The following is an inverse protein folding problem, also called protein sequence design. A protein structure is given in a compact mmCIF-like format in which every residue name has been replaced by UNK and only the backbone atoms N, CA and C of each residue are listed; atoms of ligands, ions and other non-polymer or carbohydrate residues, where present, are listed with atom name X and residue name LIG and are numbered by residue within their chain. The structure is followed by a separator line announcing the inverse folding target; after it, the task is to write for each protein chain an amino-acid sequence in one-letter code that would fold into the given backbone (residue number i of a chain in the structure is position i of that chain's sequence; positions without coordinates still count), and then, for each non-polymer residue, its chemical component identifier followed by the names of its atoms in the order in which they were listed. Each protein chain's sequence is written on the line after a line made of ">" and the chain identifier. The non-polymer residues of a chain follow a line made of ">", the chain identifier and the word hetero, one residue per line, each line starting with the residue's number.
data_IF_917638929420
#
_entry.id   IF_917638929420
#
_cell.length_a   1.000
_cell.length_b   1.000
_cell.length_c   1.000
_cell.angle_alpha   90.00
_cell.angle_beta   90.00
_cell.angle_gamma   90.00
#
_symmetry.space_group_name_H-M   'P 1'
#
loop_
_entity.id
_entity.type
_entity.pdbx_description
1 polymer ?
#
# COMPACT_ATOMS: atom_id res chain seq x y z
N UNK A 1 43.17 28.24 23.92
CA UNK A 1 45.11 28.03 23.72
C UNK A 1 45.68 27.77 24.62
N UNK A 2 45.99 26.66 24.68
CA UNK A 2 46.66 25.63 25.33
C UNK A 2 48.23 25.97 24.95
N UNK A 3 49.26 26.28 25.87
CA UNK A 3 50.12 26.21 25.58
C UNK A 3 51.58 25.45 26.41
N UNK A 4 51.55 24.54 25.74
CA UNK A 4 52.59 23.39 26.96
C UNK A 4 54.30 23.84 26.16
N UNK A 5 55.01 24.12 27.50
CA UNK A 5 55.98 24.47 27.19
C UNK A 5 57.38 22.25 27.81
N UNK A 6 57.81 21.84 26.82
CA UNK A 6 58.74 21.03 26.75
C UNK A 6 59.78 21.33 26.07
N UNK A 7 61.26 20.76 27.01
CA UNK A 7 62.60 21.36 26.02
C UNK A 7 62.96 22.48 25.79
N UNK A 8 62.45 23.80 26.10
CA UNK A 8 62.79 24.76 25.83
C UNK A 8 62.52 25.50 24.23
N UNK A 9 62.04 24.81 23.60
CA UNK A 9 61.65 25.42 22.39
C UNK A 9 59.44 25.61 22.28
N UNK A 10 59.24 26.37 21.82
CA UNK A 10 57.69 26.76 21.35
C UNK A 10 57.44 25.92 20.31
N UNK A 11 56.49 25.08 21.10
CA UNK A 11 55.61 24.17 19.77
C UNK A 11 54.49 24.95 19.75
N UNK A 12 53.82 25.06 18.32
CA UNK A 12 52.59 25.80 18.28
C UNK A 12 51.56 24.33 18.49
N UNK A 13 50.81 24.08 18.69
CA UNK A 13 49.53 22.75 18.94
C UNK A 13 48.36 23.51 18.42
N UNK A 14 48.49 23.39 17.07
CA UNK A 14 47.25 23.78 16.05
C UNK A 14 46.25 22.51 16.36
N UNK A 15 45.17 23.05 17.71
CA UNK A 15 44.01 22.02 18.04
C UNK A 15 43.20 22.16 16.86
N UNK A 16 43.16 21.55 16.17
CA UNK A 16 41.94 21.24 14.46
C UNK A 16 40.31 20.85 15.99
N UNK A 17 39.73 21.70 15.77
CA UNK A 17 38.44 21.38 16.10
C UNK A 17 37.93 20.54 15.21
N UNK A 18 37.49 19.48 15.11
CA UNK A 18 36.49 18.72 14.34
C UNK A 18 35.09 19.27 14.31
N UNK A 19 34.77 19.93 13.71
CA UNK A 19 33.03 20.37 13.99
C UNK A 19 32.29 19.74 13.42
N UNK A 20 32.22 17.89 13.93
CA UNK A 20 30.84 17.29 13.41
C UNK A 20 29.94 18.13 12.87
N UNK A 21 29.49 18.42 11.67
CA UNK A 21 28.78 19.38 11.60
C UNK A 21 27.68 17.91 10.88
N UNK A 22 26.45 17.19 12.04
CA UNK A 22 26.01 16.33 11.31
C UNK A 22 24.57 16.75 10.78
N UNK A 23 24.72 16.68 9.56
CA UNK A 23 23.68 16.57 8.69
C UNK A 23 22.65 16.23 8.89
N UNK A 24 21.75 16.29 9.75
CA UNK A 24 20.23 16.12 10.14
C UNK A 24 19.75 16.43 9.24
N UNK A 25 19.86 15.24 7.93
CA UNK A 25 18.88 15.31 6.90
C UNK A 25 17.62 15.73 7.20
N UNK A 26 16.74 16.97 7.32
CA UNK A 26 14.93 16.86 6.94
C UNK A 26 14.86 16.31 5.81
N UNK A 27 14.33 14.92 6.38
CA UNK A 27 13.44 14.14 6.20
C UNK A 27 12.31 15.23 5.71
N UNK A 28 11.60 15.42 4.41
CA UNK A 28 10.51 15.84 3.99
C UNK A 28 9.34 14.91 5.00
N UNK A 29 9.15 15.86 6.18
CA UNK A 29 7.62 14.79 7.19
C UNK A 29 6.40 15.73 6.07
N UNK A 30 6.22 14.51 5.44
CA UNK A 30 4.68 14.48 5.07
C UNK A 30 4.23 14.81 6.39
N UNK A 31 3.62 16.24 6.65
CA UNK A 31 2.56 16.52 7.62
C UNK A 31 0.80 16.20 7.11
N UNK A 32 1.08 14.93 7.18
CA UNK A 32 -0.43 13.97 7.24
C UNK A 32 -1.18 15.04 8.20
N UNK A 33 -1.59 16.10 7.74
CA UNK A 33 -2.52 17.29 9.02
C UNK A 33 -3.53 15.59 9.59
N UNK A 34 -3.83 16.02 10.53
CA UNK A 34 -4.81 14.88 11.77
C UNK A 34 -6.36 14.94 10.47
N UNK A 35 -6.19 14.63 9.71
CA UNK A 35 -7.78 14.38 9.25
C UNK A 35 -8.26 13.26 9.29
N UNK A 36 -9.63 13.30 9.48
CA UNK A 36 -10.66 12.40 8.79
C UNK A 36 -11.51 12.17 7.69
N UNK A 37 -11.65 10.87 7.30
CA UNK A 37 -12.63 11.09 6.23
C UNK A 37 -13.67 12.40 5.38
N UNK A 38 -13.48 12.98 5.03
CA UNK A 38 -14.52 14.43 4.56
C UNK A 38 -15.18 13.92 3.52
N UNK A 39 -16.45 14.82 3.90
CA UNK A 39 -17.62 14.85 2.66
C UNK A 39 -17.88 13.43 1.60
N UNK A 40 -18.61 13.18 2.35
CA UNK A 40 -18.72 11.47 1.79
C UNK A 40 -20.03 12.02 0.60
N UNK A 41 -20.67 11.32 0.00
CA UNK A 41 -21.24 11.43 -1.87
C UNK A 41 -21.26 10.28 -1.79
N UNK A 42 -22.60 9.79 -1.03
CA UNK A 42 -23.29 8.13 -1.97
C UNK A 42 -23.54 8.08 -3.57
N UNK A 43 -22.77 7.40 -4.50
CA UNK A 43 -23.00 6.91 -5.46
C UNK A 43 -23.85 5.94 -5.97
N UNK A 44 -23.73 4.69 -4.83
CA UNK A 44 -24.64 3.74 -5.08
C UNK A 44 -25.30 3.26 -3.31
N UNK A 45 -26.10 2.35 -3.40
CA UNK A 45 -26.58 1.59 -2.43
C UNK A 45 -27.51 2.08 -1.09
N UNK A 46 -27.26 1.99 -0.14
CA UNK A 46 -27.82 2.87 0.97
C UNK A 46 -27.05 2.90 2.13
N UNK A 47 -26.90 3.93 2.53
CA UNK A 47 -25.65 4.24 3.53
C UNK A 47 -25.70 5.49 4.59
N UNK A 48 -25.83 5.22 5.87
CA UNK A 48 -25.32 5.80 6.90
C UNK A 48 -24.53 6.18 7.34
N UNK A 49 -24.22 7.80 7.39
CA UNK A 49 -21.90 7.62 7.83
C UNK A 49 -22.93 8.83 9.31
N UNK A 50 -22.31 8.57 10.46
CA UNK A 50 -22.21 9.01 11.39
C UNK A 50 -20.82 9.63 11.85
N UNK A 51 -20.22 10.53 12.75
CA UNK A 51 -19.12 10.61 13.96
C UNK A 51 -18.93 11.70 12.72
N UNK A 52 -18.67 12.05 11.52
CA UNK A 52 -18.17 13.07 10.55
C UNK A 52 -17.69 14.38 11.62
N UNK A 53 -16.68 14.50 11.26
CA UNK A 53 -15.62 15.43 12.09
C UNK A 53 -14.91 14.83 13.58
N UNK A 54 -15.48 13.74 13.96
CA UNK A 54 -15.01 13.19 15.13
C UNK A 54 -13.50 12.27 14.48
N UNK A 55 -13.07 11.84 15.60
CA UNK A 55 -11.74 10.79 15.77
C UNK A 55 -12.49 9.47 14.93
N UNK A 56 -14.05 9.45 14.88
CA UNK A 56 -14.31 7.95 15.06
C UNK A 56 -15.39 8.32 13.94
N UNK A 57 -15.30 7.74 13.03
CA UNK A 57 -16.46 7.39 11.79
C UNK A 57 -17.12 6.18 11.73
N UNK A 58 -18.51 6.10 11.84
CA UNK A 58 -19.16 4.74 11.36
C UNK A 58 -20.03 4.56 9.78
N UNK A 59 -19.50 4.01 8.96
CA UNK A 59 -20.07 4.18 7.89
C UNK A 59 -21.15 2.60 7.73
N UNK A 60 -22.08 2.94 8.22
CA UNK A 60 -23.47 2.08 7.85
C UNK A 60 -24.12 1.84 6.75
N UNK A 61 -23.42 0.21 6.11
CA UNK A 61 -24.45 0.04 4.55
C UNK A 61 -25.17 -0.72 4.76
N UNK A 62 -26.28 -0.65 3.90
CA UNK A 62 -27.53 -1.58 3.90
C UNK A 62 -27.45 -2.30 2.90
N UNK A 63 -26.67 -1.89 1.85
CA UNK A 63 -27.14 -2.99 0.48
C UNK A 63 -25.58 -3.92 0.54
N UNK A 64 -25.64 -5.03 -0.40
CA UNK A 64 -24.42 -5.66 -0.18
C UNK A 64 -23.24 -5.16 -1.75
N UNK A 65 -23.43 -4.17 -1.97
CA UNK A 65 -22.71 -3.02 -3.03
C UNK A 65 -22.79 -1.62 -2.61
N UNK A 66 -21.96 -1.18 -2.30
CA UNK A 66 -22.03 0.38 -1.98
C UNK A 66 -20.73 1.06 -2.82
N UNK A 67 -21.15 2.68 -3.31
CA UNK A 67 -19.95 3.41 -3.74
C UNK A 67 -20.53 4.59 -3.13
N UNK A 68 -19.14 4.72 -2.37
CA UNK A 68 -18.54 5.94 -1.73
C UNK A 68 -17.94 6.88 -2.70
N UNK A 69 -17.94 8.22 -2.92
CA UNK A 69 -16.66 9.16 -3.32
C UNK A 69 -16.44 10.18 -1.71
N UNK A 70 -15.43 10.45 -1.59
CA UNK A 70 -14.83 11.31 -0.76
C UNK A 70 -13.91 12.23 -1.28
N UNK A 71 -13.83 13.35 -0.71
CA UNK A 71 -13.22 14.49 -0.81
C UNK A 71 -11.76 13.96 -0.44
N UNK A 72 -11.52 13.58 1.11
CA UNK A 72 -10.14 13.01 1.20
C UNK A 72 -10.35 11.45 2.02
N UNK A 73 -9.75 10.94 1.75
CA UNK A 73 -9.90 10.24 2.86
C UNK A 73 -8.47 9.38 3.44
N UNK A 74 -8.59 10.10 4.59
CA UNK A 74 -7.24 9.87 5.64
C UNK A 74 -7.80 9.68 7.12
N UNK A 75 -6.93 8.79 8.09
CA UNK A 75 -7.36 8.63 9.55
C UNK A 75 -6.31 9.04 10.39
N UNK A 76 -6.16 9.41 10.94
CA UNK A 76 -4.71 10.57 11.83
C UNK A 76 -4.84 8.94 12.25
N UNK A 77 -3.43 9.35 13.60
CA UNK A 77 -3.27 8.43 14.76
C UNK A 77 -4.04 8.37 15.85
N UNK A 78 -5.07 7.72 16.41
CA UNK A 78 -5.95 7.01 17.07
C UNK A 78 -7.03 7.90 16.83
N UNK A 79 -6.92 8.04 15.42
CA UNK A 79 -8.39 8.04 14.28
C UNK A 79 -9.13 6.25 14.02
N UNK A 80 -10.35 6.46 13.89
CA UNK A 80 -10.65 5.05 14.08
C UNK A 80 -12.29 5.53 12.10
N UNK A 81 -11.98 4.66 11.85
CA UNK A 81 -13.03 4.07 10.61
C UNK A 81 -13.79 2.77 10.62
N UNK A 82 -14.89 2.27 10.97
CA UNK A 82 -15.74 1.01 10.87
C UNK A 82 -16.89 1.34 9.87
N UNK A 83 -16.84 0.32 9.05
CA UNK A 83 -17.73 -0.39 7.91
C UNK A 83 -18.28 -1.28 8.71
N UNK A 84 -19.61 -0.98 8.81
CA UNK A 84 -20.95 -2.04 9.07
C UNK A 84 -21.50 -2.25 8.10
N UNK A 85 -21.32 -3.45 7.15
CA UNK A 85 -21.75 -3.83 6.15
C UNK A 85 -22.87 -5.28 6.51
N UNK A 86 -23.80 -5.45 6.13
CA UNK A 86 -24.73 -6.56 6.23
C UNK A 86 -24.45 -7.57 6.33
N UNK A 87 -23.16 -8.04 5.35
CA UNK A 87 -22.48 -9.74 5.61
C UNK A 87 -20.89 -9.48 5.26
N UNK A 88 -19.91 -10.81 5.55
CA UNK A 88 -19.26 -10.29 5.17
C UNK A 88 -18.60 -10.44 3.47
N UNK A 89 -19.95 -11.33 3.03
CA UNK A 89 -19.57 -11.09 1.39
C UNK A 89 -19.68 -9.62 0.73
N UNK A 90 -20.33 -8.33 1.76
CA UNK A 90 -20.77 -7.30 1.23
C UNK A 90 -18.92 -6.73 1.04
N UNK A 91 -19.56 -5.86 0.37
CA UNK A 91 -18.22 -4.85 -0.61
C UNK A 91 -18.59 -3.29 -1.00
N UNK A 92 -17.57 -2.54 -0.35
CA UNK A 92 -17.66 -1.00 -0.10
C UNK A 92 -16.34 -0.63 -0.90
N UNK A 93 -17.26 0.01 -1.83
CA UNK A 93 -15.84 1.07 -2.87
C UNK A 93 -16.01 2.16 -2.21
N UNK A 94 -14.81 3.03 -1.82
CA UNK A 94 -14.45 3.85 -1.10
C UNK A 94 -13.34 4.52 -2.26
N UNK A 95 -13.96 6.00 -2.86
CA UNK A 95 -12.83 6.55 -4.11
C UNK A 95 -12.91 7.82 -3.22
N UNK A 96 -12.20 8.34 -3.60
CA UNK A 96 -11.10 9.63 -3.27
C UNK A 96 -11.10 10.21 -4.77
N UNK A 97 -12.09 11.16 -4.59
CA UNK A 97 -12.07 12.26 -5.73
C UNK A 97 -11.50 13.49 -5.65
N UNK A 98 -10.72 14.24 -4.24
CA UNK A 98 -9.88 15.41 -4.23
C UNK A 98 -8.33 14.56 -4.89
N UNK A 99 -7.87 16.09 -4.31
CA UNK A 99 -6.34 16.31 -4.80
C UNK A 99 -5.25 15.44 -4.11
N UNK A 100 -5.29 14.98 -2.48
CA UNK A 100 -4.79 14.26 -1.41
C UNK A 100 -4.60 13.16 -1.58
N UNK A 101 -3.34 12.60 -1.30
CA UNK A 101 -3.35 11.31 -1.04
C UNK A 101 -3.66 11.07 0.00
N UNK A 102 -3.91 9.54 0.28
CA UNK A 102 -4.44 8.57 1.49
C UNK A 102 -3.54 8.67 2.24
N UNK A 103 -3.66 8.96 3.78
CA UNK A 103 -2.73 8.35 4.99
C UNK A 103 -3.85 7.66 6.21
N UNK A 104 -3.36 6.56 6.18
CA UNK A 104 -3.74 5.66 7.20
C UNK A 104 -2.88 4.97 8.59
N UNK A 105 -3.20 5.79 9.11
CA UNK A 105 -2.08 6.34 10.07
C UNK A 105 -3.17 5.59 12.21
N UNK A 106 -4.44 6.05 11.89
CA UNK A 106 -4.99 4.73 12.77
C UNK A 106 -6.05 4.03 12.33
N UNK A 107 -7.18 3.58 12.48
CA UNK A 107 -7.65 1.96 12.56
C UNK A 107 -8.68 2.07 11.53
N UNK A 108 -8.43 1.57 10.28
CA UNK A 108 -9.89 0.79 9.48
C UNK A 108 -10.66 -0.47 9.54
N UNK A 109 -11.44 -0.38 10.24
CA UNK A 109 -11.96 -1.69 9.91
C UNK A 109 -13.19 -1.91 9.34
N UNK A 110 -13.53 -3.61 8.99
CA UNK A 110 -15.18 -3.84 8.30
C UNK A 110 -15.06 -4.69 8.22
N UNK A 111 -16.15 -5.39 8.79
CA UNK A 111 -16.95 -6.75 8.78
C UNK A 111 -17.17 -7.64 7.12
N UNK A 112 -17.13 -6.38 6.60
CA UNK A 112 -17.19 -7.28 4.91
C UNK A 112 -15.79 -6.30 3.97
N UNK A 113 -16.00 -6.43 2.68
CA UNK A 113 -14.93 -6.37 1.60
C UNK A 113 -14.95 -4.86 1.67
N UNK A 114 -13.90 -4.46 2.00
CA UNK A 114 -13.58 -2.74 1.42
C UNK A 114 -12.38 -2.38 0.59
N UNK A 115 -12.51 -2.09 -0.57
CA UNK A 115 -12.04 -1.44 -1.64
C UNK A 115 -11.63 0.51 -1.20
N UNK A 116 -10.35 0.71 -1.20
CA UNK A 116 -10.12 2.00 -1.18
C UNK A 116 -9.31 2.40 -2.26
N UNK A 117 -9.76 3.58 -3.19
CA UNK A 117 -9.07 4.00 -4.34
C UNK A 117 -8.78 5.56 -3.87
N UNK A 118 -7.12 5.73 -4.19
CA UNK A 118 -6.96 6.72 -4.36
C UNK A 118 -6.03 7.27 -5.41
N UNK A 119 -6.42 7.88 -6.72
CA UNK A 119 -5.36 8.35 -7.11
C UNK A 119 -3.90 9.15 -6.84
N UNK A 120 -4.20 9.72 -5.67
CA UNK A 120 -3.11 10.56 -5.97
C UNK A 120 -2.01 9.76 -4.94
N UNK A 121 -2.21 8.63 -4.71
CA UNK A 121 -1.84 7.68 -3.33
C UNK A 121 -2.41 6.96 -1.80
N UNK A 122 -1.89 5.70 -1.77
CA UNK A 122 -2.38 5.39 -0.59
C UNK A 122 -1.47 4.86 0.46
N UNK A 123 -1.21 5.66 1.46
CA UNK A 123 -0.44 4.59 2.26
C UNK A 123 -0.60 4.47 3.61
N UNK A 124 -0.42 3.07 4.39
CA UNK A 124 -1.04 2.72 5.66
C UNK A 124 0.56 2.98 6.39
N UNK A 125 0.47 3.48 7.45
CA UNK A 125 2.07 4.26 8.38
C UNK A 125 1.85 3.15 9.26
N UNK A 126 3.60 3.47 9.91
CA UNK A 126 3.71 1.96 10.56
C UNK A 126 2.97 1.68 12.11
N UNK A 127 2.09 2.87 11.97
CA UNK A 127 0.93 3.34 13.29
C UNK A 127 -0.56 2.21 12.85
N UNK A 128 -0.62 2.53 11.36
CA UNK A 128 -1.74 1.96 10.78
C UNK A 128 -2.25 0.65 11.12
N UNK A 129 -3.04 0.44 11.27
CA UNK A 129 -4.22 -1.01 11.12
C UNK A 129 -5.44 -1.31 10.58
N UNK A 130 -5.37 -2.14 9.68
CA UNK A 130 -6.89 -2.09 8.87
C UNK A 130 -6.76 -3.78 9.15
N UNK A 131 -8.09 -3.98 9.62
CA UNK A 131 -8.92 -5.17 9.85
C UNK A 131 -10.11 -5.51 9.07
N UNK A 132 -9.90 -6.12 7.70
CA UNK A 132 -11.55 -6.27 7.39
C UNK A 132 -11.48 -7.72 6.73
N UNK A 133 -12.71 -7.96 6.03
CA UNK A 133 -12.46 -9.30 5.78
C UNK A 133 -12.34 -9.76 4.49
N UNK A 134 -11.80 -8.39 3.79
CA UNK A 134 -11.03 -8.12 2.11
C UNK A 134 -10.80 -7.02 2.14
N UNK A 135 -9.40 -6.82 1.59
CA UNK A 135 -9.03 -5.44 1.44
C UNK A 135 -8.43 -4.93 0.12
N UNK A 136 -8.17 -3.95 -0.74
CA UNK A 136 -7.95 -3.23 -1.77
C UNK A 136 -7.64 -2.28 -1.50
N UNK A 137 -6.68 -1.87 -1.78
CA UNK A 137 -5.92 -0.58 -2.23
C UNK A 137 -5.85 -0.13 -2.73
N UNK A 138 -6.02 0.70 -3.76
CA UNK A 138 -5.23 0.84 -5.05
C UNK A 138 -5.30 2.76 -5.97
N UNK A 139 -4.52 3.05 -6.55
CA UNK A 139 -4.00 4.28 -6.95
C UNK A 139 -4.71 4.38 -8.78
N UNK A 140 -5.10 3.02 -9.09
CA UNK A 140 -5.79 2.54 -10.30
C UNK A 140 -7.22 2.32 -10.26
N UNK A 141 -7.90 3.22 -11.27
CA UNK A 141 -9.54 3.23 -10.46
C UNK A 141 -9.86 2.03 -11.51
N UNK A 142 -11.35 2.16 -11.23
CA UNK A 142 -12.34 1.10 -11.76
C UNK A 142 -13.87 1.92 -11.88
N UNK A 143 -13.83 0.96 -13.05
CA UNK A 143 -15.67 2.00 -12.99
C UNK A 143 -16.67 1.17 -12.68
N UNK A 144 -17.57 2.44 -12.15
CA UNK A 144 -18.46 2.03 -11.38
C UNK A 144 -19.26 0.27 -11.89
N UNK A 145 -19.74 0.62 -12.63
CA UNK A 145 -20.31 -0.39 -13.81
C UNK A 145 -19.94 -1.52 -13.56
N UNK A 146 -18.48 -1.84 -13.81
CA UNK A 146 -17.50 -2.61 -13.69
C UNK A 146 -17.46 -3.75 -12.17
N UNK A 147 -17.26 -2.38 -11.17
CA UNK A 147 -17.69 -2.81 -9.92
C UNK A 147 -19.04 -3.58 -9.07
N UNK A 148 -19.73 -2.82 -9.58
CA UNK A 148 -21.37 -3.54 -9.86
C UNK A 148 -21.42 -4.88 -9.97
N UNK A 149 -20.90 -5.38 -11.35
CA UNK A 149 -21.03 -6.24 -12.28
C UNK A 149 -19.89 -7.58 -11.66
N UNK A 150 -18.80 -7.31 -10.42
CA UNK A 150 -17.85 -7.95 -10.12
C UNK A 150 -16.93 -7.97 -11.17
N UNK A 151 -16.95 -7.38 -12.53
CA UNK A 151 -15.59 -7.00 -13.48
C UNK A 151 -14.76 -6.08 -12.40
N UNK A 152 -13.29 -7.03 -12.10
CA UNK A 152 -12.65 -5.78 -11.07
C UNK A 152 -11.28 -5.23 -11.94
N UNK A 153 -11.64 -4.98 -12.70
CA UNK A 153 -10.94 -4.34 -14.02
C UNK A 153 -10.07 -2.86 -13.97
N UNK A 154 -8.64 -2.68 -13.09
CA UNK A 154 -8.67 -1.60 -13.31
C UNK A 154 -7.66 -0.93 -14.13
N UNK A 155 -7.70 0.66 -14.07
CA UNK A 155 -6.89 0.84 -14.99
C UNK A 155 -6.37 2.54 -14.98
N UNK A 156 -5.65 2.60 -14.17
CA UNK A 156 -4.36 3.93 -13.89
C UNK A 156 -4.37 4.95 -15.63
N UNK A 157 -3.74 6.29 -15.01
CA UNK A 157 -3.58 7.62 -15.91
C UNK A 157 -2.21 7.43 -16.40
N UNK A 158 -1.24 6.04 -16.44
CA UNK A 158 -0.38 6.21 -17.26
C UNK A 158 1.35 6.89 -16.59
N UNK A 159 0.63 7.51 -15.47
CA UNK A 159 1.52 8.07 -14.30
C UNK A 159 0.44 7.61 -12.93
N UNK A 160 0.60 6.47 -12.64
CA UNK A 160 -0.27 6.23 -11.65
C UNK A 160 0.96 6.16 -10.26
N UNK A 161 0.37 6.82 -9.21
CA UNK A 161 1.14 7.10 -8.22
C UNK A 161 1.47 5.50 -7.37
N UNK A 162 2.02 5.72 -5.91
CA UNK A 162 1.89 4.18 -5.40
C UNK A 162 1.06 3.81 -4.13
N UNK A 163 0.92 2.65 -3.92
CA UNK A 163 0.71 1.84 -2.28
C UNK A 163 1.55 1.42 -1.61
N UNK A 164 1.78 2.08 -0.40
CA UNK A 164 2.34 2.11 0.35
C UNK A 164 2.05 1.47 1.93
N UNK A 165 2.64 0.19 2.02
CA UNK A 165 2.20 -0.43 3.34
C UNK A 165 3.14 -0.48 4.41
N UNK A 166 3.98 0.08 5.71
CA UNK A 166 4.33 -0.16 6.31
C UNK A 166 3.55 -0.29 7.85
N UNK A 167 2.54 -0.46 7.83
CA UNK A 167 1.76 -0.88 8.94
C UNK A 167 0.96 -2.00 9.10
N UNK A 168 0.30 -2.67 9.26
CA UNK A 168 -0.66 -3.68 9.87
C UNK A 168 -1.98 -3.66 8.63
N UNK A 169 -1.91 -4.71 8.30
CA UNK A 169 -2.93 -5.33 7.54
C UNK A 169 -3.86 -6.84 7.79
N UNK A 170 -4.67 -7.11 8.13
CA UNK A 170 -5.52 -8.03 8.57
C UNK A 170 -6.68 -8.55 8.16
N UNK A 171 -6.75 -9.47 7.67
CA UNK A 171 -7.50 -9.97 6.14
C UNK A 171 -8.39 -11.31 7.24
N UNK A 172 -9.70 -11.37 6.66
CA UNK A 172 -10.51 -12.48 7.59
C UNK A 172 -10.15 -13.59 7.19
N UNK A 173 -10.36 -14.46 7.63
CA UNK A 173 -9.82 -15.99 7.14
C UNK A 173 -10.45 -16.39 5.25
N UNK A 174 -9.81 -16.31 4.46
CA UNK A 174 -10.32 -16.71 3.12
C UNK A 174 -10.40 -15.81 2.16
N UNK A 175 -10.28 -14.20 3.18
CA UNK A 175 -10.37 -12.88 2.45
C UNK A 175 -9.46 -12.95 1.67
N UNK A 176 -8.87 -11.71 1.29
CA UNK A 176 -7.85 -10.82 0.28
C UNK A 176 -7.00 -9.74 0.42
N UNK A 177 -5.77 -9.76 0.77
CA UNK A 177 -5.24 -8.16 0.49
C UNK A 177 -5.08 -7.57 -1.10
N UNK A 178 -5.19 -6.52 -1.79
CA UNK A 178 -4.82 -6.57 -2.73
C UNK A 178 -4.17 -5.11 -2.56
N UNK A 179 -3.29 -4.76 -3.10
CA UNK A 179 -2.56 -3.60 -3.17
C UNK A 179 -1.89 -3.79 -4.74
N UNK A 180 -2.30 -2.16 -5.29
CA UNK A 180 -2.58 -2.20 -7.00
C UNK A 180 -2.27 -0.70 -7.01
N UNK A 181 -0.82 -0.21 -7.99
CA UNK A 181 -0.70 1.07 -8.27
C UNK A 181 0.26 0.94 -8.88
N UNK A 182 0.76 2.28 -9.52
CA UNK A 182 1.68 2.65 -10.18
C UNK A 182 3.39 1.46 -10.15
N UNK A 183 3.29 1.98 -8.29
CA UNK A 183 4.54 0.95 -7.54
C UNK A 183 3.78 0.42 -6.54
N UNK A 184 4.59 -0.71 -5.42
CA UNK A 184 3.64 -1.43 -4.62
C UNK A 184 5.31 -1.65 -3.42
N UNK A 185 4.84 -0.78 -2.54
CA UNK A 185 5.98 -1.07 -1.40
C UNK A 185 5.32 -1.51 -0.28
N UNK A 186 6.21 -2.42 0.80
CA UNK A 186 5.88 -3.42 1.59
C UNK A 186 7.03 -3.24 2.95
N UNK A 187 6.45 -2.54 3.46
CA UNK A 187 7.29 -1.99 4.57
C UNK A 187 7.30 -3.11 5.70
N UNK A 188 5.83 -3.12 6.06
CA UNK A 188 4.72 -3.37 7.12
C UNK A 188 4.40 -5.39 7.41
N UNK A 189 3.22 -5.67 7.28
CA UNK A 189 2.96 -6.34 8.09
C UNK A 189 1.32 -6.93 6.93
N UNK A 190 0.95 -8.15 6.06
CA UNK A 190 0.55 -8.69 5.65
C UNK A 190 -0.37 -10.04 5.68
N UNK A 191 -1.49 -10.03 6.58
CA UNK A 191 -2.03 -10.87 6.98
C UNK A 191 -3.24 -11.64 6.18
N UNK A 192 -3.38 -13.11 5.53
CA UNK A 192 -4.36 -13.77 5.02
C UNK A 192 -4.44 -15.23 5.11
N UNK A 193 -4.58 -15.20 6.19
CA UNK A 193 -4.85 -16.60 6.49
C UNK A 193 -6.40 -17.56 5.80
N UNK A 194 -5.56 -18.66 5.24
CA UNK A 194 -6.68 -19.57 3.99
C UNK A 194 -7.27 -18.38 3.14
N UNK A 195 -6.43 -17.04 2.70
CA UNK A 195 -6.74 -15.94 1.56
C UNK A 195 -5.83 -15.69 1.02
N UNK A 196 -5.92 -14.67 -0.20
CA UNK A 196 -4.79 -14.70 -0.89
C UNK A 196 -4.04 -12.87 -0.81
N UNK A 197 -2.99 -12.95 -1.26
CA UNK A 197 -2.29 -11.84 -0.78
C UNK A 197 -2.06 -11.37 -2.73
N UNK A 198 -2.17 -10.08 -3.07
CA UNK A 198 -2.02 -9.93 -4.28
C UNK A 198 -0.76 -8.22 -4.10
N UNK A 199 0.23 -8.33 -4.40
CA UNK A 199 0.79 -6.98 -4.84
C UNK A 199 0.78 -6.83 -6.56
N UNK A 200 0.39 -5.84 -7.55
CA UNK A 200 0.22 -5.51 -8.83
C UNK A 200 0.97 -4.17 -8.82
N UNK A 201 1.63 -3.97 -9.81
CA UNK A 201 2.27 -2.64 -10.29
C UNK A 201 2.40 -2.42 -11.75
N UNK A 202 1.62 -1.56 -12.03
CA UNK A 202 1.77 -1.16 -13.64
C UNK A 202 0.06 -0.46 -13.73
N UNK A 203 -0.08 0.00 -14.70
CA UNK A 203 -1.49 0.67 -15.60
C UNK A 203 -2.47 0.16 -15.55
N UNK A 204 -2.40 -1.48 -15.88
CA UNK A 204 -3.91 -1.91 -16.07
C UNK A 204 -3.82 -3.59 -15.14
N UNK A 205 -4.94 -3.33 -14.53
CA UNK A 205 -4.79 -4.62 -13.42
C UNK A 205 -6.50 -5.48 -13.58
N UNK A 206 -6.25 -6.42 -13.84
CA UNK A 206 -7.57 -7.37 -13.67
C UNK A 206 -7.68 -8.03 -12.38
N UNK A 207 -8.17 -8.20 -11.37
CA UNK A 207 -8.39 -8.92 -9.66
C UNK A 207 -9.80 -9.94 -10.37
N UNK A 208 -9.15 -11.06 -10.13
CA UNK A 208 -10.14 -12.56 -10.34
C UNK A 208 -9.76 -13.46 -8.91
N UNK A 209 -10.99 -13.10 -8.34
CA UNK A 209 -10.73 -13.20 -6.66
C UNK A 209 -11.64 -15.08 -6.86
N UNK A 210 -12.17 -15.79 -7.76
CA UNK A 210 -12.55 -17.07 -7.95
C UNK A 210 -12.00 -17.53 -8.43
N UNK A 211 -11.35 -17.24 -9.24
CA UNK A 211 -10.06 -18.01 -10.66
C UNK A 211 -9.07 -18.41 -9.82
N UNK A 212 -8.14 -19.34 -10.71
CA UNK A 212 -6.55 -19.66 -9.48
C UNK A 212 -5.68 -18.34 -10.25
N UNK A 213 -6.37 -17.63 -11.27
CA UNK A 213 -4.98 -16.63 -11.66
C UNK A 213 -4.84 -15.32 -10.56
N UNK A 214 -5.79 -15.32 -9.61
CA UNK A 214 -5.95 -14.09 -8.72
C UNK A 214 -5.95 -12.65 -9.43
N UNK A 215 -5.18 -12.62 -9.75
CA UNK A 215 -4.37 -11.05 -10.50
C UNK A 215 -3.87 -11.53 -11.75
N UNK A 216 -3.90 -10.23 -13.14
CA UNK A 216 -3.32 -10.25 -13.95
C UNK A 216 -3.27 -9.12 -14.55
N UNK A 217 -1.71 -8.40 -14.65
CA UNK A 217 -0.77 -7.13 -14.41
C UNK A 217 -1.51 -6.84 -16.09
N UNK A 218 -1.46 -6.64 -16.82
CA UNK A 218 -1.12 -6.31 -18.72
C UNK A 218 -0.35 -4.58 -18.29
N UNK A 219 0.83 -4.56 -19.05
CA UNK A 219 1.81 -4.07 -19.62
C UNK A 219 1.12 -3.40 -20.48
N UNK A 220 0.58 -1.97 -20.25
CA UNK A 220 0.74 -0.70 -21.58
C UNK A 220 2.34 -0.61 -22.12
N UNK A 221 2.40 -0.34 -23.82
CA UNK A 221 3.35 -0.58 -24.21
C UNK A 221 3.86 1.22 -24.14
N UNK A 222 3.73 1.50 -22.70
CA UNK A 222 4.45 2.75 -22.90
C UNK A 222 6.05 2.52 -21.96
N UNK A 223 7.30 2.90 -22.50
CA UNK A 223 8.18 2.71 -21.82
C UNK A 223 8.37 3.61 -20.39
N UNK A 224 8.13 3.09 -19.34
CA UNK A 224 8.82 3.80 -18.17
C UNK A 224 10.03 4.18 -17.99
N UNK A 225 10.40 5.45 -18.19
CA UNK A 225 11.70 5.75 -18.64
C UNK A 225 12.33 6.26 -17.07
N UNK A 226 11.25 6.32 -16.09
CA UNK A 226 11.77 7.27 -14.76
C UNK A 226 10.94 7.25 -14.17
N UNK A 227 10.21 6.37 -12.62
CA UNK A 227 9.35 6.16 -12.22
C UNK A 227 9.85 6.68 -10.97
N UNK A 228 9.56 7.73 -10.63
CA UNK A 228 10.04 8.45 -9.15
C UNK A 228 8.96 8.08 -7.51
N UNK A 229 9.23 7.66 -7.00
CA UNK A 229 8.31 7.99 -5.59
C UNK A 229 8.04 8.90 -5.16
N UNK A 230 7.06 8.95 -4.10
CA UNK A 230 6.67 10.26 -3.52
C UNK A 230 7.16 11.72 -3.45
N UNK A 231 8.86 10.78 -3.07
CA UNK A 231 10.03 11.85 -2.64
C UNK A 231 10.64 12.13 -3.73
N UNK A 232 10.16 11.66 -5.56
CA UNK A 232 11.24 12.29 -6.10
C UNK A 232 12.35 11.08 -6.43
N UNK A 233 12.49 10.36 -5.73
CA UNK A 233 13.58 9.43 -5.61
C UNK A 233 13.83 8.26 -6.71
N UNK A 234 14.21 7.93 -8.04
CA UNK A 234 14.34 7.35 -8.99
C UNK A 234 13.65 5.79 -8.48
N UNK A 235 12.77 4.96 -8.79
CA UNK A 235 12.32 3.80 -8.21
C UNK A 235 13.45 2.53 -8.30
N UNK A 236 14.03 1.30 -7.54
CA UNK A 236 14.93 0.55 -7.69
C UNK A 236 14.17 -0.68 -8.16
N UNK A 237 12.63 -0.57 -8.34
CA UNK A 237 11.88 -1.68 -8.29
C UNK A 237 10.22 -1.38 -8.77
N UNK A 238 9.39 -2.17 -8.79
CA UNK A 238 8.22 -1.87 -9.00
C UNK A 238 6.91 -1.92 -8.02
N UNK A 239 7.57 -3.39 -7.65
CA UNK A 239 7.56 -3.98 -6.29
C UNK A 239 8.36 -4.09 -4.91
N UNK A 240 8.46 -3.29 -4.38
CA UNK A 240 9.56 -3.50 -3.20
C UNK A 240 8.82 -3.96 -1.94
N UNK A 241 9.50 -5.58 -1.65
CA UNK A 241 8.93 -5.92 -0.41
C UNK A 241 10.05 -6.46 0.83
N UNK A 242 10.03 -5.19 1.88
CA UNK A 242 10.95 -5.78 2.73
C UNK A 242 10.43 -5.96 4.34
N UNK A 243 9.01 -6.05 3.72
CA UNK A 243 8.26 -6.29 4.98
C UNK A 243 7.18 -7.95 4.92
N UNK A 244 6.36 -8.47 5.74
CA UNK A 244 6.13 -9.59 6.01
C UNK A 244 4.63 -9.80 4.83
N UNK A 245 4.48 -10.72 4.73
CA UNK A 245 3.34 -11.50 3.39
C UNK A 245 3.42 -12.70 4.11
N UNK A 246 1.85 -12.71 4.42
CA UNK A 246 1.83 -14.41 5.23
C UNK A 246 0.28 -14.83 4.92
N UNK A 247 0.10 -15.78 3.88
CA UNK A 247 -1.05 -16.72 3.38
C UNK A 247 -0.78 -18.17 3.68
N UNK A 248 -1.03 -18.33 4.90
CA UNK A 248 -1.00 -19.74 5.11
C UNK A 248 -2.28 -20.34 4.98
N UNK A 249 -2.19 -21.55 4.08
CA UNK A 249 -3.31 -22.43 3.62
C UNK A 249 -3.80 -21.36 2.27
N UNK A 250 -3.23 -20.17 1.84
CA UNK A 250 -3.68 -19.50 0.68
C UNK A 250 -2.91 -19.23 -0.48
N UNK A 251 -2.66 -18.01 -1.07
CA UNK A 251 -1.96 -18.14 -2.13
C UNK A 251 -1.22 -16.47 -1.95
N UNK A 252 -0.13 -16.38 -2.48
CA UNK A 252 0.95 -14.79 -2.42
C UNK A 252 0.76 -14.95 -4.18
N UNK A 253 0.75 -13.47 -4.84
CA UNK A 253 1.28 -13.15 -6.14
C UNK A 253 1.88 -12.06 -6.19
N UNK A 254 2.81 -11.96 -6.49
CA UNK A 254 3.63 -10.46 -6.83
C UNK A 254 3.61 -10.34 -8.78
N UNK A 255 3.15 -9.37 -9.19
CA UNK A 255 3.09 -9.43 -10.25
C UNK A 255 3.59 -7.61 -10.67
N UNK A 256 4.40 -7.23 -11.61
CA UNK A 256 4.81 -6.30 -11.67
C UNK A 256 4.78 -6.08 -13.26
N UNK A 257 4.40 -4.91 -14.28
CA UNK A 257 4.69 -4.51 -15.38
C UNK A 257 6.13 -4.30 -15.94
N UNK A 258 6.57 -4.78 -16.84
CA UNK A 258 7.78 -4.83 -17.28
C UNK A 258 8.53 -3.34 -17.45
N UNK A 259 9.39 -2.82 -16.74
CA UNK A 259 10.12 -1.61 -16.87
C UNK A 259 11.43 -1.75 -16.62
N UNK A 260 11.91 -0.84 -17.72
CA UNK A 260 13.65 -1.07 -18.08
C UNK A 260 14.35 0.07 -16.95
N UNK A 261 15.63 -0.45 -16.66
CA UNK A 261 16.41 0.67 -16.17
C UNK A 261 16.23 0.44 -14.39
N UNK A 262 15.34 -0.75 -14.26
CA UNK A 262 15.33 -1.24 -12.67
C UNK A 262 16.64 -1.25 -11.88
N UNK A 263 17.22 -1.29 -11.39
CA UNK A 263 18.60 -1.54 -10.89
C UNK A 263 18.85 -2.80 -10.00
N UNK A 264 16.77 -3.33 -9.43
CA UNK A 264 16.91 -3.95 -8.61
C UNK A 264 15.57 -5.31 -9.39
N UNK A 265 15.41 -4.66 -10.48
CA UNK A 265 14.18 -5.43 -11.21
C UNK A 265 12.63 -5.29 -11.34
N UNK A 266 11.46 -5.60 -11.69
CA UNK A 266 10.45 -5.26 -11.56
C UNK A 266 9.91 -5.51 -10.33
N UNK A 267 10.47 -6.96 -9.69
CA UNK A 267 10.39 -7.35 -8.17
C UNK A 267 11.33 -7.17 -7.12
N UNK A 268 11.19 -6.91 -6.13
CA UNK A 268 12.37 -6.70 -5.57
C UNK A 268 11.79 -7.64 -3.89
N UNK A 269 12.29 -8.56 -3.22
CA UNK A 269 11.97 -9.24 -1.88
C UNK A 269 13.88 -8.36 -1.07
N UNK A 270 13.60 -7.66 -0.68
CA UNK A 270 15.00 -7.32 0.18
C UNK A 270 15.27 -8.10 1.15
N UNK A 271 16.41 -7.99 2.00
CA UNK A 271 17.32 -9.07 2.86
C UNK A 271 16.36 -8.85 4.21
N UNK A 272 15.17 -8.46 4.74
CA UNK A 272 14.23 -8.46 5.35
C UNK A 272 12.96 -9.03 5.16
N UNK A 273 12.64 -8.62 3.98
CA UNK A 273 11.36 -9.61 3.65
C UNK A 273 10.94 -10.91 3.24
N UNK A 274 9.80 -10.86 3.62
CA UNK A 274 9.40 -11.92 3.97
C UNK A 274 8.42 -12.70 3.13
N UNK A 275 7.69 -13.59 2.95
CA UNK A 275 6.97 -13.97 1.83
C UNK A 275 6.19 -15.60 2.00
N UNK A 276 5.30 -16.21 2.64
CA UNK A 276 5.18 -17.19 3.60
C UNK A 276 3.68 -17.53 3.09
N UNK A 277 3.51 -18.59 2.58
CA UNK A 277 2.35 -19.57 2.40
C UNK A 277 2.50 -20.70 2.65
N UNK A 278 2.81 -21.16 3.77
CA UNK A 278 2.65 -22.50 4.30
C UNK A 278 1.61 -23.50 4.48
N UNK A 279 1.41 -24.54 3.88
CA UNK A 279 0.30 -25.50 4.02
C UNK A 279 -0.71 -25.57 5.44
N UNK A 280 -1.60 -25.87 5.26
CA UNK A 280 -2.63 -25.52 6.86
C UNK A 280 -3.88 -26.43 6.57
N UNK A 281 -4.22 -27.43 6.80
CA UNK A 281 -4.87 -28.78 6.78
C UNK A 281 -5.62 -29.54 5.71
N UNK A 282 -4.28 -30.13 5.00
CA UNK A 282 -3.91 -30.38 3.36
C UNK A 282 -4.30 -29.19 2.15
N UNK A 283 -4.32 -27.40 2.63
CA UNK A 283 -4.47 -27.07 1.63
C UNK A 283 -3.45 -26.65 1.39
N UNK A 284 -2.36 -26.46 0.28
CA UNK A 284 -1.32 -25.99 0.22
C UNK A 284 -1.33 -24.29 0.12
N UNK A 285 -0.13 -24.12 1.11
CA UNK A 285 0.15 -22.46 0.38
C UNK A 285 0.75 -22.75 -1.36
N UNK A 286 0.56 -21.48 -1.81
CA UNK A 286 0.70 -21.43 -3.35
C UNK A 286 1.70 -19.53 -3.24
N UNK A 287 2.72 -19.42 -3.67
CA UNK A 287 3.55 -18.25 -3.51
C UNK A 287 4.10 -18.25 -5.81
N UNK A 288 3.79 -16.88 -6.06
CA UNK A 288 3.62 -16.40 -7.60
C UNK A 288 4.33 -15.48 -7.61
N UNK A 289 5.51 -15.02 -7.96
CA UNK A 289 6.45 -13.85 -8.38
C UNK A 289 6.88 -13.94 -9.83
N UNK A 290 6.53 -12.25 -10.32
CA UNK A 290 6.90 -12.22 -11.48
C UNK A 290 5.54 -12.00 -12.81
N UNK A 291 5.77 -11.55 -13.79
CA UNK A 291 4.78 -10.97 -14.84
C UNK A 291 4.94 -11.80 -16.41
N UNK A 292 3.89 -11.63 -17.36
CA UNK A 292 4.09 -12.63 -18.84
C UNK A 292 5.25 -12.38 -18.93
N UNK A 293 5.66 -10.77 -18.89
CA UNK A 293 6.86 -10.37 -20.04
C UNK A 293 7.90 -9.54 -18.83
N UNK A 294 8.46 -9.81 -17.66
CA UNK A 294 9.88 -9.67 -16.91
C UNK A 294 10.83 -10.57 -16.83
N UNK A 295 11.61 -10.44 -17.14
CA UNK A 295 12.94 -11.21 -16.74
C UNK A 295 13.63 -11.20 -15.69
N UNK A 296 13.35 -10.23 -14.62
CA UNK A 296 14.07 -9.71 -13.61
C UNK A 296 13.19 -10.77 -12.64
N UNK A 297 13.51 -10.95 -11.45
CA UNK A 297 13.09 -11.12 -9.90
C UNK A 297 13.94 -11.31 -9.08
N UNK A 298 14.08 -10.17 -8.37
CA UNK A 298 15.63 -10.04 -7.42
C UNK A 298 15.07 -11.04 -5.87
N UNK A 299 15.55 -12.10 -5.79
CA UNK A 299 15.48 -12.29 -3.78
C UNK A 299 16.79 -12.18 -3.49
N UNK A 300 16.99 -11.46 -2.69
CA UNK A 300 18.24 -11.21 -1.71
C UNK A 300 18.03 -12.02 -0.57
N UNK A 301 18.87 -12.87 -0.02
CA UNK A 301 18.91 -13.73 1.03
C UNK A 301 19.54 -13.31 1.91
#
# INVERSE_FOLDING_TARGET
>A
MVINKVDGKLKRVVVSTLVLVTLVGTRPSWSYSGEMPTNPQVQSGKVSITGTGTDHLQVNTKTNKTIINWDSFSIHSGGRVDFNQPSANSFSLNRVVGSTPSSIAGQLNSNGKLMLINPNGVVITPDGVVNTRSFTASTLDINNQDFLSDNYSFKGTGKSRGVINSGKITIGGGGHAALLGGYVSNSGIVTARLGKIALGAGEKITLDFVGDGLMKVTVPSHKLSTITDVDGNTLKSLINNTGTLKANGGMIKLSAATAMGLSRGAVNIGSTGSVIAQGINSKPGKIVIGSPSVNSVRIAG
#
